data_IF_251692637506
#
_entry.id   IF_251692637506
#
_cell.length_a   1.000
_cell.length_b   1.000
_cell.length_c   1.000
_cell.angle_alpha   90.00
_cell.angle_beta   90.00
_cell.angle_gamma   90.00
#
_symmetry.space_group_name_H-M   'P 1'
#
loop_
_entity.id
_entity.type
_entity.pdbx_description
1 polymer ?
#
# COMPACT_ATOMS: atom_id res chain seq x y z
N UNK A 1 -51.70 7.72 -32.97
CA UNK A 1 -50.35 6.79 -32.56
C UNK A 1 -49.96 6.94 -31.57
N UNK A 2 -49.73 6.19 -30.15
CA UNK A 2 -49.39 6.47 -29.74
C UNK A 2 -47.76 5.54 -28.80
N UNK A 3 -46.78 6.66 -29.05
CA UNK A 3 -45.67 6.40 -28.80
C UNK A 3 -45.33 5.54 -27.29
N UNK A 4 -45.20 4.77 -27.20
CA UNK A 4 -44.91 4.05 -25.61
C UNK A 4 -43.30 4.30 -25.89
N UNK A 5 -43.13 5.30 -24.62
CA UNK A 5 -41.41 5.47 -24.19
C UNK A 5 -41.36 4.51 -23.16
N UNK A 6 -40.92 3.72 -24.10
CA UNK A 6 -40.18 2.27 -23.06
C UNK A 6 -39.19 2.75 -22.02
N UNK A 7 -39.40 3.22 -21.13
CA UNK A 7 -38.31 3.39 -19.38
C UNK A 7 -37.27 2.12 -19.70
N UNK A 8 -36.43 2.31 -20.16
CA UNK A 8 -35.06 1.21 -19.73
C UNK A 8 -34.80 1.45 -18.00
N UNK A 9 -35.87 0.94 -17.50
CA UNK A 9 -35.46 0.81 -16.24
C UNK A 9 -34.01 0.12 -16.04
N UNK A 10 -32.80 0.62 -15.40
CA UNK A 10 -31.35 -0.02 -15.50
C UNK A 10 -31.98 -1.46 -14.07
N UNK A 11 -31.90 -2.85 -14.90
CA UNK A 11 -32.15 -3.79 -13.79
C UNK A 11 -31.76 -3.64 -12.24
N UNK A 12 -32.46 -3.59 -11.37
CA UNK A 12 -32.22 -3.25 -10.09
C UNK A 12 -31.94 -4.69 -9.35
N UNK A 13 -31.05 -4.58 -8.60
CA UNK A 13 -30.29 -5.63 -7.58
C UNK A 13 -31.53 -6.26 -6.87
N UNK A 14 -31.95 -7.36 -6.94
CA UNK A 14 -33.55 -7.90 -6.00
C UNK A 14 -32.55 -9.13 -5.25
N UNK A 15 -31.57 -9.21 -5.32
CA UNK A 15 -30.88 -10.67 -3.68
C UNK A 15 -30.74 -9.89 -2.58
N UNK A 16 -31.67 -10.38 -1.77
CA UNK A 16 -31.32 -9.10 -0.28
C UNK A 16 -30.37 -9.65 0.62
N UNK A 17 -29.47 -10.84 0.51
CA UNK A 17 -28.10 -11.10 0.71
C UNK A 17 -27.43 -9.98 0.45
N UNK A 18 -27.24 -9.49 -0.84
CA UNK A 18 -26.33 -8.91 -1.31
C UNK A 18 -26.81 -7.09 -1.06
N UNK A 19 -27.81 -7.13 -0.66
CA UNK A 19 -28.09 -5.73 0.02
C UNK A 19 -27.84 -5.73 1.41
N UNK A 20 -27.68 -6.44 1.93
CA UNK A 20 -27.37 -6.72 3.44
C UNK A 20 -25.99 -6.78 3.33
N UNK A 21 -25.00 -7.36 2.43
CA UNK A 21 -23.52 -7.83 2.44
C UNK A 21 -23.18 -5.99 2.14
N UNK A 22 -23.64 -5.16 1.02
CA UNK A 22 -23.46 -4.10 0.77
C UNK A 22 -23.75 -2.97 1.89
N UNK A 23 -24.57 -2.85 2.46
CA UNK A 23 -24.99 -2.32 3.68
C UNK A 23 -23.66 -2.28 5.04
N UNK A 24 -23.13 -3.38 5.34
CA UNK A 24 -22.33 -3.52 6.02
C UNK A 24 -20.66 -3.52 5.51
N UNK A 25 -20.82 -3.67 4.42
CA UNK A 25 -19.15 -3.25 4.26
C UNK A 25 -18.14 -3.05 4.81
N UNK A 26 -18.47 -1.10 4.79
CA UNK A 26 -17.65 0.14 5.40
C UNK A 26 -17.47 -0.64 7.19
N UNK A 27 -18.29 -0.82 7.44
CA UNK A 27 -18.41 -1.54 8.95
C UNK A 27 -17.95 -2.76 9.96
N UNK A 28 -18.74 -3.53 8.90
CA UNK A 28 -18.33 -5.03 9.51
C UNK A 28 -17.69 -6.21 8.43
N UNK A 29 -16.88 -5.59 7.91
CA UNK A 29 -16.23 -6.63 6.46
C UNK A 29 -16.47 -7.89 6.51
N UNK A 30 -16.07 -8.09 7.63
CA UNK A 30 -15.67 -9.92 7.95
C UNK A 30 -16.98 -10.63 7.83
N UNK A 31 -18.48 -9.56 8.42
CA UNK A 31 -19.37 -10.19 8.62
C UNK A 31 -20.66 -10.02 7.03
N UNK A 32 -19.56 -9.31 6.47
CA UNK A 32 -20.02 -9.10 4.68
C UNK A 32 -19.82 -9.81 3.80
N UNK A 33 -18.37 -10.63 4.27
CA UNK A 33 -17.80 -11.24 3.79
C UNK A 33 -18.29 -13.37 3.70
N UNK A 34 -18.99 -13.40 5.27
CA UNK A 34 -19.51 -14.31 5.59
C UNK A 34 -21.06 -14.61 5.18
N UNK A 35 -21.76 -13.43 4.94
CA UNK A 35 -23.02 -13.81 4.11
C UNK A 35 -22.97 -13.65 2.53
N UNK A 36 -21.71 -12.68 2.06
CA UNK A 36 -21.05 -13.31 0.71
C UNK A 36 -20.47 -14.84 0.21
N UNK A 37 -20.30 -14.99 1.58
CA UNK A 37 -19.94 -16.86 0.93
C UNK A 37 -20.83 -17.60 1.59
N UNK A 38 -21.67 -17.44 2.12
CA UNK A 38 -23.03 -18.56 2.13
C UNK A 38 -23.83 -18.36 1.28
N UNK A 39 -23.97 -17.84 0.13
CA UNK A 39 -24.27 -17.22 -1.36
C UNK A 39 -24.27 -18.71 -2.27
N UNK A 40 -25.01 -20.23 -2.13
CA UNK A 40 -24.41 -20.25 -3.21
C UNK A 40 -25.26 -20.87 -4.50
N UNK A 41 -24.10 -21.04 -5.76
CA UNK A 41 -24.59 -21.01 -7.23
C UNK A 41 -25.09 -19.13 -7.64
N UNK A 42 -23.81 -18.51 -6.95
CA UNK A 42 -23.87 -17.08 -7.65
C UNK A 42 -23.93 -16.97 -9.13
N UNK A 43 -23.31 -17.94 -9.87
CA UNK A 43 -23.87 -17.96 -11.35
C UNK A 43 -24.72 -18.06 -11.81
N UNK A 44 -25.83 -18.67 -11.40
CA UNK A 44 -27.30 -18.52 -11.44
C UNK A 44 -27.99 -17.40 -11.49
N UNK A 45 -27.20 -16.06 -10.46
CA UNK A 45 -28.04 -15.35 -10.49
C UNK A 45 -28.47 -14.46 -11.35
N UNK A 46 -29.52 -13.32 -11.61
CA UNK A 46 -29.49 -12.47 -12.55
C UNK A 46 -27.83 -11.84 -12.99
N UNK A 47 -27.42 -11.19 -14.39
CA UNK A 47 -26.58 -10.26 -14.42
C UNK A 47 -26.11 -9.39 -13.96
N UNK A 48 -27.46 -8.70 -13.21
CA UNK A 48 -27.22 -7.34 -12.12
C UNK A 48 -26.44 -8.14 -11.13
N UNK A 49 -27.28 -8.33 -10.31
CA UNK A 49 -27.01 -9.46 -8.88
C UNK A 49 -25.59 -10.08 -9.00
N UNK A 50 -25.12 -10.67 -10.24
CA UNK A 50 -24.10 -11.93 -10.23
C UNK A 50 -22.77 -10.69 -10.59
N UNK A 51 -22.90 -9.59 -10.86
CA UNK A 51 -21.93 -8.64 -11.01
C UNK A 51 -21.15 -7.23 -9.73
N UNK A 52 -23.06 -7.72 -9.02
CA UNK A 52 -22.62 -6.85 -7.49
C UNK A 52 -22.32 -7.78 -6.57
N UNK A 53 -22.84 -9.12 -6.63
CA UNK A 53 -21.73 -10.15 -6.05
C UNK A 53 -20.21 -10.52 -5.73
N UNK A 54 -20.02 -10.11 -7.42
CA UNK A 54 -18.39 -10.43 -7.99
C UNK A 54 -17.37 -9.19 -6.85
N UNK A 55 -18.36 -7.70 -7.22
CA UNK A 55 -17.98 -6.75 -6.80
C UNK A 55 -17.87 -6.59 -5.20
N UNK A 56 -18.40 -6.96 -4.43
CA UNK A 56 -18.64 -7.05 -3.14
C UNK A 56 -18.07 -8.07 -2.62
N UNK A 57 -17.35 -9.19 -3.06
CA UNK A 57 -17.09 -10.25 -2.95
C UNK A 57 -15.78 -9.85 -2.59
N UNK A 58 -15.20 -9.09 -4.01
CA UNK A 58 -13.86 -8.74 -4.39
C UNK A 58 -13.06 -7.69 -2.63
N UNK A 59 -14.48 -6.78 -2.55
CA UNK A 59 -14.34 -5.84 -2.26
C UNK A 59 -14.35 -6.07 -0.31
N UNK A 60 -14.94 -7.36 -0.20
CA UNK A 60 -14.81 -7.53 1.52
C UNK A 60 -13.57 -8.91 1.45
N UNK A 61 -12.73 -9.33 0.76
CA UNK A 61 -11.62 -10.33 0.51
C UNK A 61 -10.61 -9.17 1.12
N UNK A 62 -10.25 -8.33 0.27
CA UNK A 62 -9.71 -7.15 0.23
C UNK A 62 -9.24 -6.46 1.55
N UNK A 63 -10.91 -6.20 2.24
CA UNK A 63 -10.98 -5.31 3.15
C UNK A 63 -10.77 -6.31 4.49
N UNK A 64 -10.82 -7.67 4.12
CA UNK A 64 -10.22 -8.59 5.57
C UNK A 64 -8.79 -9.61 4.99
N UNK A 65 -7.62 -8.48 4.31
CA UNK A 65 -6.42 -9.05 3.98
C UNK A 65 -6.15 -10.33 3.61
N UNK A 66 -7.43 -10.95 2.93
CA UNK A 66 -7.34 -12.28 1.92
C UNK A 66 -6.57 -11.89 0.49
N UNK A 67 -5.82 -12.39 0.09
CA UNK A 67 -5.33 -12.53 -1.07
C UNK A 67 -6.09 -12.67 -2.31
N UNK A 68 -6.20 -11.74 -2.74
CA UNK A 68 -6.68 -11.30 -4.63
C UNK A 68 -5.67 -12.04 -5.62
N UNK A 69 -6.02 -13.57 -5.65
CA UNK A 69 -4.87 -14.29 -6.64
C UNK A 69 -4.96 -14.09 -7.89
N UNK A 70 -6.33 -13.93 -8.44
CA UNK A 70 -6.50 -13.97 -9.69
C UNK A 70 -7.90 -12.44 -10.05
N UNK A 71 -7.53 -11.87 -11.10
CA UNK A 71 -9.05 -11.27 -11.81
C UNK A 71 -10.13 -11.49 -11.94
N UNK A 72 -10.33 -12.90 -12.22
CA UNK A 72 -11.74 -13.49 -13.00
C UNK A 72 -12.53 -13.09 -12.49
N UNK A 73 -12.90 -12.96 -10.99
CA UNK A 73 -14.44 -12.65 -10.14
C UNK A 73 -14.40 -11.14 -10.46
N UNK A 74 -13.61 -10.17 -10.25
CA UNK A 74 -13.90 -8.09 -10.52
C UNK A 74 -14.04 -8.16 -11.79
N UNK A 75 -13.16 -8.53 -13.01
CA UNK A 75 -13.84 -8.82 -14.41
C UNK A 75 -15.18 -8.76 -14.58
N UNK A 76 -15.93 -9.52 -14.18
CA UNK A 76 -17.43 -10.23 -14.10
C UNK A 76 -17.89 -8.53 -13.66
N UNK A 77 -17.55 -7.69 -12.82
CA UNK A 77 -17.91 -6.63 -12.33
C UNK A 77 -17.98 -5.44 -13.15
N UNK A 78 -16.79 -5.47 -13.67
CA UNK A 78 -15.52 -4.48 -14.44
C UNK A 78 -17.09 -4.50 -15.89
N UNK A 79 -16.93 -5.83 -16.63
CA UNK A 79 -17.70 -6.18 -17.94
C UNK A 79 -19.22 -5.56 -18.12
N UNK A 80 -19.92 -5.32 -16.90
CA UNK A 80 -21.04 -4.81 -16.47
C UNK A 80 -21.42 -3.42 -16.25
N UNK A 81 -20.55 -2.92 -15.17
CA UNK A 81 -20.58 -2.19 -15.00
C UNK A 81 -20.26 -0.56 -16.29
N UNK A 82 -19.68 -1.28 -16.64
CA UNK A 82 -18.04 -0.52 -18.11
C UNK A 82 -17.98 0.38 -17.29
N UNK A 83 -16.85 1.54 -18.24
CA UNK A 83 -15.94 2.29 -17.91
C UNK A 83 -16.70 3.80 -18.84
N UNK A 84 -18.01 3.87 -19.21
CA UNK A 84 -18.31 5.17 -20.27
C UNK A 84 -19.06 5.70 -19.01
N UNK A 85 -19.90 5.48 -18.70
CA UNK A 85 -20.57 6.85 -17.08
C UNK A 85 -20.11 6.81 -15.97
N UNK A 86 -20.08 7.64 -15.37
CA UNK A 86 -19.44 7.80 -14.51
C UNK A 86 -20.76 7.25 -13.17
N UNK A 87 -20.24 6.43 -12.22
CA UNK A 87 -20.82 5.68 -11.03
C UNK A 87 -20.39 5.33 -10.13
N UNK A 88 -20.59 5.19 -8.68
CA UNK A 88 -19.80 4.55 -7.67
C UNK A 88 -19.28 3.39 -7.82
N UNK A 89 -20.57 2.59 -8.37
CA UNK A 89 -20.12 1.08 -8.97
C UNK A 89 -19.19 0.75 -9.89
N UNK A 90 -19.12 1.42 -10.76
CA UNK A 90 -18.13 1.20 -12.08
C UNK A 90 -16.60 1.76 -11.47
N UNK A 91 -16.93 3.00 -10.58
CA UNK A 91 -15.54 3.43 -9.90
C UNK A 91 -14.75 2.82 -9.00
N UNK A 92 -15.84 1.62 -8.20
CA UNK A 92 -14.83 0.43 -7.16
C UNK A 92 -15.15 -0.81 -8.05
N UNK A 93 -15.19 -1.16 -8.91
CA UNK A 93 -15.32 -2.49 -9.86
C UNK A 93 -13.90 -1.64 -10.30
N UNK A 94 -13.68 -0.73 -11.19
CA UNK A 94 -12.20 -0.38 -11.43
C UNK A 94 -11.22 -0.27 -10.47
N UNK A 95 -11.52 0.51 -8.89
CA UNK A 95 -10.41 0.43 -7.81
C UNK A 95 -9.96 -1.41 -7.94
N UNK A 96 -11.10 -2.13 -7.11
CA UNK A 96 -11.02 -3.56 -7.06
C UNK A 96 -9.65 -4.44 -7.85
N UNK A 97 -10.70 -4.06 -9.13
CA UNK A 97 -9.66 -4.74 -10.47
C UNK A 97 -8.49 -3.97 -10.29
N UNK A 98 -7.46 -2.59 -9.84
CA UNK A 98 -6.76 -1.85 -10.34
C UNK A 98 -6.09 -2.48 -8.90
N UNK A 99 -6.13 -2.77 -7.24
CA UNK A 99 -6.35 -3.32 -6.32
C UNK A 99 -5.99 -4.81 -6.51
N UNK A 100 -6.15 -5.64 -7.14
CA UNK A 100 -5.89 -7.21 -7.49
C UNK A 100 -4.83 -7.05 -8.70
N UNK A 101 -4.86 -6.37 -9.14
CA UNK A 101 -3.48 -6.28 -9.74
C UNK A 101 -2.09 -5.71 -9.50
N UNK A 102 -2.26 -4.95 -8.58
CA UNK A 102 -1.65 -4.51 -7.46
C UNK A 102 -1.32 -5.73 -6.85
N UNK A 103 -1.49 -6.22 -6.06
CA UNK A 103 -1.45 -7.19 -5.26
C UNK A 103 -0.87 -8.47 -6.10
N UNK A 104 -1.22 -8.77 -7.34
CA UNK A 104 -0.54 -9.78 -8.08
C UNK A 104 0.88 -9.16 -8.77
N UNK A 105 1.28 -7.85 -8.16
CA UNK A 105 2.35 -7.38 -8.30
C UNK A 105 2.67 -6.75 -9.85
N UNK A 106 1.47 -6.29 -10.51
CA UNK A 106 1.07 -5.86 -12.04
C UNK A 106 0.65 -4.29 -11.88
N UNK A 107 2.12 -3.40 -10.92
CA UNK A 107 1.92 -2.14 -11.52
C UNK A 107 1.06 -1.86 -12.10
N UNK A 108 1.81 -2.07 -13.34
CA UNK A 108 1.08 -1.06 -14.84
C UNK A 108 -0.24 -0.96 -14.90
N UNK A 109 -0.90 -2.11 -14.51
CA UNK A 109 -2.39 -2.52 -15.08
C UNK A 109 -3.12 -1.92 -13.83
N UNK A 110 -2.23 -2.01 -12.80
CA UNK A 110 -3.49 -1.71 -11.71
C UNK A 110 -3.16 0.47 -11.99
N UNK A 111 -2.56 0.87 -12.09
CA UNK A 111 -1.96 2.33 -12.47
C UNK A 111 -3.33 2.60 -13.58
N UNK A 112 -3.37 2.08 -14.45
CA UNK A 112 -4.42 2.32 -15.44
C UNK A 112 -6.23 1.97 -15.25
N UNK A 113 -6.28 0.75 -14.31
CA UNK A 113 -7.57 0.68 -13.82
C UNK A 113 -7.74 1.91 -12.34
N UNK A 114 -6.89 2.39 -11.86
CA UNK A 114 -6.75 3.32 -10.61
C UNK A 114 -7.30 4.68 -11.59
N UNK A 115 -6.66 4.79 -11.98
CA UNK A 115 -6.73 6.31 -13.15
C UNK A 115 -8.46 5.60 -13.66
N UNK A 116 -8.79 5.16 -14.77
CA UNK A 116 -9.68 4.60 -14.60
C UNK A 116 -11.13 4.91 -13.75
N UNK A 117 -10.37 4.02 -12.57
CA UNK A 117 -11.79 4.51 -10.93
C UNK A 117 -11.57 5.89 -11.31
N UNK A 118 -10.84 6.63 -11.04
CA UNK A 118 -10.75 8.09 -10.89
C UNK A 118 -11.21 9.24 -11.70
N UNK A 119 -11.71 8.22 -13.26
CA UNK A 119 -12.58 9.50 -14.39
C UNK A 119 -14.37 8.49 -13.91
N UNK A 120 -14.17 8.02 -13.36
CA UNK A 120 -15.71 7.03 -13.42
C UNK A 120 -16.39 7.77 -11.53
N UNK A 121 -15.59 8.18 -11.19
CA UNK A 121 -16.22 8.58 -9.86
C UNK A 121 -16.98 9.81 -9.76
N UNK A 122 -18.14 10.05 -9.23
CA UNK A 122 -19.11 10.90 -9.75
C UNK A 122 -19.06 12.04 -8.61
N UNK A 123 -18.33 11.89 -7.07
CA UNK A 123 -18.16 13.18 -6.15
C UNK A 123 -16.74 13.34 -5.86
N UNK A 124 -16.55 13.98 -5.18
CA UNK A 124 -15.37 13.89 -4.76
C UNK A 124 -15.25 13.65 -3.07
N UNK A 125 -15.27 12.44 -2.65
CA UNK A 125 -15.25 12.38 -1.24
C UNK A 125 -13.83 11.53 -0.81
N UNK A 126 -13.88 10.75 0.60
CA UNK A 126 -12.84 9.92 0.83
C UNK A 126 -12.26 8.93 0.38
N UNK A 127 -13.62 8.10 -0.50
CA UNK A 127 -13.01 7.12 -1.54
C UNK A 127 -12.53 7.41 -2.63
N UNK A 128 -12.35 8.45 -3.23
CA UNK A 128 -11.68 8.90 -4.60
C UNK A 128 -10.06 9.44 -3.45
N UNK A 129 -10.15 10.21 -2.29
CA UNK A 129 -8.75 10.27 -1.84
C UNK A 129 -7.92 8.75 -1.62
N UNK A 130 -8.89 8.14 -1.61
CA UNK A 130 -8.28 6.59 -1.17
C UNK A 130 -7.59 5.96 -2.17
N UNK A 131 -8.34 6.35 -3.76
CA UNK A 131 -7.61 5.80 -4.79
C UNK A 131 -6.75 6.57 -5.26
N UNK A 132 -6.33 7.64 -4.99
CA UNK A 132 -5.37 8.30 -5.03
C UNK A 132 -4.12 8.07 -4.46
N UNK A 133 -4.56 7.82 -3.01
CA UNK A 133 -3.58 7.11 -2.49
C UNK A 133 -2.77 5.85 -2.94
N UNK A 134 -3.82 4.80 -3.16
CA UNK A 134 -3.10 3.58 -3.81
C UNK A 134 -2.43 3.86 -5.44
N UNK A 135 -2.70 4.87 -5.93
CA UNK A 135 -2.64 5.48 -7.37
C UNK A 135 -1.21 5.98 -6.94
N UNK A 136 -0.55 6.52 -5.65
CA UNK A 136 0.30 7.41 -5.20
C UNK A 136 1.30 6.20 -5.00
N UNK A 137 1.06 5.15 -4.10
CA UNK A 137 1.59 3.86 -3.74
C UNK A 137 2.48 3.07 -4.97
N UNK A 138 1.55 2.98 -6.52
CA UNK A 138 2.26 2.15 -7.52
C UNK A 138 3.24 3.13 -7.85
N UNK A 139 2.84 4.36 -8.29
CA UNK A 139 3.74 5.30 -8.69
C UNK A 139 5.21 5.09 -7.94
N UNK A 140 4.99 5.04 -6.49
CA UNK A 140 6.22 5.00 -5.24
C UNK A 140 6.89 3.64 -5.75
N UNK A 141 6.42 2.65 -6.28
CA UNK A 141 7.29 1.13 -6.46
C UNK A 141 7.89 1.69 -7.88
N UNK A 142 7.48 2.32 -8.63
CA UNK A 142 8.20 2.60 -10.26
C UNK A 142 8.83 3.59 -10.08
N UNK A 143 9.37 4.37 -8.69
CA UNK A 143 10.17 5.15 -8.25
C UNK A 143 9.82 6.73 -8.87
N UNK A 144 8.75 7.04 -9.90
CA UNK A 144 8.39 7.86 -9.88
C UNK A 144 7.40 9.22 -8.73
N UNK A 145 8.43 9.22 -7.87
CA UNK A 145 8.15 10.01 -6.79
C UNK A 145 7.97 11.63 -6.94
N UNK A 146 8.32 12.06 -7.87
CA UNK A 146 7.35 13.68 -7.94
C UNK A 146 6.02 13.01 -8.48
N UNK A 147 5.31 11.82 -9.31
CA UNK A 147 4.36 11.55 -9.80
C UNK A 147 3.19 11.19 -8.58
N UNK A 148 4.26 10.18 -7.73
CA UNK A 148 3.49 10.14 -6.62
C UNK A 148 3.28 11.54 -5.71
N UNK A 149 3.73 11.83 -5.59
CA UNK A 149 3.91 13.49 -4.50
C UNK A 149 2.55 14.08 -5.01
N UNK A 150 2.24 13.91 -6.53
CA UNK A 150 1.37 14.64 -7.04
C UNK A 150 -0.16 14.42 -6.69
N UNK A 151 0.23 12.40 -6.91
CA UNK A 151 -1.30 12.37 -6.54
C UNK A 151 -1.41 11.70 -4.81
N UNK A 152 -0.42 11.75 -4.04
CA UNK A 152 -0.68 12.15 -2.40
C UNK A 152 -1.73 13.96 -2.02
N UNK A 153 -1.14 14.67 -2.44
CA UNK A 153 -1.55 16.08 -2.97
C UNK A 153 -2.80 15.98 -3.20
N UNK A 154 -3.23 15.38 -4.29
CA UNK A 154 -4.71 15.46 -4.57
C UNK A 154 -5.33 14.49 -3.42
N UNK A 155 -5.19 13.30 -2.73
CA UNK A 155 -5.97 12.99 -1.73
C UNK A 155 -5.70 13.98 -0.51
N UNK A 156 -4.51 14.39 -0.68
CA UNK A 156 -4.33 15.45 0.64
C UNK A 156 -6.19 16.32 0.61
N UNK A 157 -5.73 17.08 -0.57
CA UNK A 157 -6.49 18.15 -0.71
C UNK A 157 -7.91 17.77 -0.73
N UNK A 158 -8.62 16.52 -0.94
CA UNK A 158 -9.84 15.91 -1.32
C UNK A 158 -10.58 16.06 0.28
N UNK A 159 -9.39 15.45 1.52
CA UNK A 159 -9.62 15.06 2.64
C UNK A 159 -9.67 16.37 3.34
N UNK A 160 -10.65 16.83 4.07
CA UNK A 160 -10.94 18.17 4.30
C UNK A 160 -10.57 18.38 6.27
N UNK A 161 -9.36 17.39 6.73
CA UNK A 161 -9.07 17.39 7.97
C UNK A 161 -9.79 15.95 8.22
N UNK A 162 -9.24 15.67 9.52
CA UNK A 162 -9.19 14.25 10.20
C UNK A 162 -8.10 13.25 10.24
N UNK A 163 -8.18 12.08 10.41
CA UNK A 163 -7.19 10.90 10.85
C UNK A 163 -6.65 10.36 9.03
N UNK A 164 -7.81 10.37 8.08
CA UNK A 164 -7.48 10.52 7.08
C UNK A 164 -6.03 10.89 6.12
N UNK A 165 -6.17 12.55 6.59
CA UNK A 165 -4.83 12.93 6.22
C UNK A 165 -3.50 12.52 6.67
N UNK A 166 -3.21 11.69 7.18
CA UNK A 166 -2.47 11.75 7.95
C UNK A 166 -1.35 10.67 7.00
N UNK A 167 -2.16 9.42 6.01
CA UNK A 167 -1.48 8.88 5.16
C UNK A 167 -0.99 9.36 4.12
N UNK A 168 -1.84 10.51 3.40
CA UNK A 168 -1.37 10.76 2.23
C UNK A 168 0.01 12.04 3.26
N UNK A 169 0.18 12.53 3.76
CA UNK A 169 1.07 13.26 4.35
C UNK A 169 2.41 12.65 4.83
N UNK A 170 1.93 11.40 5.18
CA UNK A 170 3.03 10.51 5.14
C UNK A 170 3.97 10.23 4.37
N UNK A 171 3.18 9.61 3.07
CA UNK A 171 3.31 9.46 1.97
C UNK A 171 4.07 10.47 0.68
N UNK A 172 3.68 11.79 1.26
CA UNK A 172 4.60 12.81 0.95
C UNK A 172 5.81 12.97 1.17
N UNK A 173 5.98 12.57 2.48
CA UNK A 173 7.04 12.84 3.86
C UNK A 173 7.96 11.89 3.18
N UNK A 174 7.72 10.77 3.20
CA UNK A 174 8.47 9.18 2.42
C UNK A 174 9.28 9.87 1.23
N UNK A 175 8.29 10.51 0.45
CA UNK A 175 8.82 10.51 -1.39
C UNK A 175 9.70 11.63 -1.30
N UNK A 176 10.04 12.74 -0.48
CA UNK A 176 10.42 13.70 -0.10
C UNK A 176 11.77 13.24 0.53
N UNK A 177 11.96 12.36 1.25
CA UNK A 177 13.17 11.43 2.22
C UNK A 177 13.98 10.75 1.03
N UNK A 178 13.68 9.97 -0.10
CA UNK A 178 13.80 8.98 -1.08
C UNK A 178 14.65 10.16 -2.16
N UNK A 179 13.83 11.47 -2.37
CA UNK A 179 14.56 12.11 -3.01
C UNK A 179 15.59 13.00 -2.52
N UNK A 180 16.36 12.80 -1.11
CA UNK A 180 17.48 13.71 -0.40
C UNK A 180 16.63 14.65 0.41
N UNK A 181 15.27 15.05 -0.09
CA UNK A 181 14.93 16.49 0.61
C UNK A 181 14.65 16.33 2.06
N UNK A 182 15.45 16.02 2.87
CA UNK A 182 15.16 15.62 4.35
C UNK A 182 14.46 16.66 4.99
N UNK A 183 15.03 18.54 4.85
CA UNK A 183 14.26 18.99 6.09
C UNK A 183 12.46 18.94 5.33
N UNK A 184 12.36 18.94 3.88
CA UNK A 184 10.85 18.85 3.50
C UNK A 184 9.91 17.32 4.37
N UNK A 185 10.83 16.48 4.20
CA UNK A 185 10.09 15.26 5.07
C UNK A 185 9.62 15.65 6.68
N UNK A 186 10.71 16.43 7.35
CA UNK A 186 10.33 16.63 8.72
C UNK A 186 9.44 17.16 8.77
N UNK A 187 9.22 18.29 7.81
CA UNK A 187 8.04 19.15 7.62
C UNK A 187 6.56 18.00 7.89
N UNK A 188 6.47 17.56 6.69
CA UNK A 188 5.43 16.16 5.94
C UNK A 188 4.77 15.63 7.66
N UNK A 189 6.22 14.91 8.16
CA UNK A 189 5.94 13.97 9.50
C UNK A 189 5.41 14.85 10.37
N UNK A 190 5.96 15.73 10.91
CA UNK A 190 5.14 16.94 11.77
C UNK A 190 3.74 17.08 12.06
N UNK A 191 3.29 17.78 10.02
CA UNK A 191 2.21 17.78 10.34
C UNK A 191 1.32 16.53 10.04
N UNK A 192 1.66 15.21 9.89
CA UNK A 192 1.23 14.28 10.21
C UNK A 192 1.24 13.61 11.15
N UNK A 193 2.01 13.85 12.22
CA UNK A 193 2.21 13.77 13.83
C UNK A 193 0.74 14.23 14.54
N UNK A 194 0.84 15.90 14.08
CA UNK A 194 0.37 16.92 14.33
C UNK A 194 -1.06 16.71 14.34
N UNK A 195 -1.95 16.03 13.17
CA UNK A 195 -2.83 15.44 13.13
C UNK A 195 -3.21 14.14 14.01
N UNK A 196 -2.18 12.89 13.89
CA UNK A 196 -2.19 11.82 14.74
C UNK A 196 -2.77 11.99 16.16
N UNK A 197 -1.92 13.32 16.72
CA UNK A 197 -1.66 14.00 18.08
C UNK A 197 -3.15 14.41 18.55
N UNK A 198 -4.24 15.02 17.61
CA UNK A 198 -5.40 15.44 17.79
C UNK A 198 -6.57 14.10 17.56
N UNK A 199 -6.22 12.97 16.84
CA UNK A 199 -7.07 11.58 17.22
C UNK A 199 -6.86 10.78 17.78
N UNK A 200 -5.72 11.37 18.73
CA UNK A 200 -5.48 10.04 19.82
C UNK A 200 -5.52 8.95 19.87
N UNK A 201 -4.70 8.77 18.03
CA UNK A 201 -4.40 7.53 17.63
C UNK A 201 -2.92 6.58 17.90
N UNK A 202 -2.67 6.23 18.60
CA UNK A 202 -1.55 5.62 19.63
C UNK A 202 -0.89 4.71 18.38
N UNK A 203 -1.12 3.52 17.78
CA UNK A 203 -0.91 3.33 16.72
C UNK A 203 0.04 4.36 15.38
N UNK A 204 -0.87 5.27 15.08
CA UNK A 204 -0.03 6.17 13.89
C UNK A 204 0.64 6.85 14.81
N UNK A 205 0.94 7.79 16.11
CA UNK A 205 1.79 8.31 16.59
C UNK A 205 3.08 7.58 16.95
N UNK A 206 2.57 6.39 17.24
CA UNK A 206 4.14 5.66 17.25
C UNK A 206 4.71 5.04 15.71
N UNK A 207 4.08 5.08 14.87
CA UNK A 207 4.36 4.82 13.58
C UNK A 207 5.57 6.46 13.06
N UNK A 208 4.31 7.18 13.29
CA UNK A 208 5.53 8.98 13.05
C UNK A 208 6.54 8.99 13.69
N UNK A 209 6.65 8.86 15.32
CA UNK A 209 8.16 8.32 15.70
C UNK A 209 9.01 8.02 14.81
N UNK A 210 8.67 6.73 14.90
CA UNK A 210 9.53 5.90 14.43
C UNK A 210 9.89 6.82 12.49
N UNK A 211 9.04 6.91 11.68
CA UNK A 211 9.47 8.02 10.52
C UNK A 211 10.14 8.81 11.11
N UNK A 212 9.98 9.79 11.70
CA UNK A 212 10.38 11.04 12.27
C UNK A 212 11.75 10.52 12.95
N UNK A 213 12.27 9.70 13.28
CA UNK A 213 13.42 8.99 13.85
C UNK A 213 14.36 8.61 12.71
N UNK A 214 14.03 7.70 11.48
CA UNK A 214 14.61 7.69 10.50
C UNK A 214 15.15 9.03 9.44
N UNK A 215 14.10 9.71 9.71
CA UNK A 215 14.23 11.18 8.99
C UNK A 215 15.22 11.93 9.39
N UNK A 216 15.63 12.42 10.70
CA UNK A 216 16.60 12.59 11.28
C UNK A 216 17.72 11.86 11.52
N UNK A 217 17.81 10.25 11.52
CA UNK A 217 19.05 9.53 11.04
C UNK A 217 20.05 9.65 10.00
N UNK A 218 19.08 9.94 9.39
CA UNK A 218 18.76 10.14 7.61
C UNK A 218 20.11 11.86 7.71
N UNK A 219 19.57 12.16 8.34
CA UNK A 219 20.13 13.97 8.37
C UNK A 219 20.88 14.35 9.37
N UNK A 220 21.69 12.87 9.67
CA UNK A 220 22.82 12.23 10.61
C UNK A 220 22.55 13.43 11.89
N UNK A 221 20.99 13.86 12.55
CA UNK A 221 21.04 14.46 13.84
C UNK A 221 20.68 12.73 14.82
N UNK A 222 21.09 12.11 14.99
CA UNK A 222 21.62 11.01 16.00
C UNK A 222 20.84 10.96 16.96
N UNK A 223 21.33 12.64 17.82
CA UNK A 223 20.64 12.77 19.36
C UNK A 223 18.85 13.21 18.78
N UNK A 224 18.28 13.89 17.90
CA UNK A 224 17.04 14.17 17.76
C UNK A 224 16.37 12.44 17.62
N UNK A 225 17.26 11.72 16.30
CA UNK A 225 16.98 10.54 16.33
C UNK A 225 16.31 9.15 17.47
N UNK A 226 17.60 9.66 18.35
CA UNK A 226 17.56 8.88 19.62
C UNK A 226 16.51 8.95 20.50
N UNK A 227 15.58 10.59 20.32
CA UNK A 227 14.65 10.70 21.07
C UNK A 227 13.31 10.04 20.60
N UNK A 228 13.41 10.35 19.24
CA UNK A 228 12.31 9.94 18.58
C UNK A 228 11.86 8.46 18.37
N UNK A 229 12.99 7.54 18.12
CA UNK A 229 12.62 6.51 18.20
C UNK A 229 12.53 5.86 19.48
N UNK A 230 13.04 6.07 21.02
CA UNK A 230 12.42 6.12 22.19
C UNK A 230 10.94 6.30 22.63
N UNK A 231 10.14 7.20 22.17
CA UNK A 231 8.98 7.37 21.87
C UNK A 231 8.00 6.65 21.30
N UNK A 232 9.15 5.77 19.54
CA UNK A 232 8.45 5.00 19.23
C UNK A 232 8.02 3.79 19.85
N UNK A 233 9.31 3.44 20.58
CA UNK A 233 9.71 2.09 21.71
C UNK A 233 8.34 2.32 22.78
N UNK A 234 7.96 3.48 23.54
CA UNK A 234 7.24 3.83 24.50
C UNK A 234 5.82 3.16 24.40
N UNK A 235 5.30 2.96 23.09
CA UNK A 235 4.00 3.67 22.77
C UNK A 235 3.81 1.74 22.09
N UNK A 236 5.08 1.43 21.12
CA UNK A 236 4.83 0.47 20.13
C UNK A 236 5.37 -0.85 21.30
N UNK A 237 5.88 -0.62 22.45
CA UNK A 237 6.51 -1.94 23.33
C UNK A 237 7.95 -2.31 22.93
N UNK A 238 8.64 -3.00 23.21
CA UNK A 238 9.80 -3.60 23.07
C UNK A 238 10.07 -4.70 21.95
N UNK A 239 8.60 -5.01 21.78
CA UNK A 239 8.80 -6.37 20.81
C UNK A 239 8.61 -5.72 19.20
N UNK A 240 8.61 -4.29 19.40
CA UNK A 240 8.53 -3.71 17.90
C UNK A 240 9.95 -3.89 17.12
N UNK A 241 10.23 -4.62 16.44
CA UNK A 241 11.56 -5.19 15.91
C UNK A 241 11.72 -4.52 15.00
N UNK A 242 11.18 -3.71 14.09
CA UNK A 242 12.01 -3.00 13.28
C UNK A 242 12.08 -1.17 14.20
N UNK A 243 11.48 -1.04 15.13
CA UNK A 243 11.96 -0.08 16.12
C UNK A 243 12.97 -0.34 16.66
N UNK A 244 13.36 -1.41 17.24
CA UNK A 244 14.78 -2.13 17.99
C UNK A 244 15.44 -1.78 16.58
N UNK A 245 15.75 -2.31 15.81
CA UNK A 245 16.85 -2.45 14.64
C UNK A 245 17.27 -0.62 14.54
N UNK A 246 16.11 0.02 14.30
CA UNK A 246 16.21 1.60 14.08
C UNK A 246 17.11 2.25 15.29
N UNK A 247 16.63 1.47 16.66
CA UNK A 247 17.06 1.58 17.57
C UNK A 247 18.94 1.57 17.83
N UNK A 248 19.08 0.48 17.66
CA UNK A 248 20.20 -0.26 17.17
C UNK A 248 21.32 0.73 16.34
N UNK A 249 20.56 1.07 15.27
CA UNK A 249 21.43 1.28 14.12
C UNK A 249 21.71 3.07 14.41
N UNK A 250 21.02 3.69 15.81
CA UNK A 250 20.98 4.58 16.05
C UNK A 250 22.63 5.10 16.95
N UNK A 251 22.29 3.94 18.25
CA UNK A 251 22.90 3.89 19.42
C UNK A 251 24.74 3.49 18.52
N UNK A 252 24.55 2.66 17.45
CA UNK A 252 25.98 2.09 16.73
C UNK A 252 26.70 3.68 15.90
N UNK A 253 25.72 4.70 15.66
CA UNK A 253 26.10 5.70 14.99
C UNK A 253 26.55 6.53 16.50
N UNK A 254 25.80 6.68 17.39
CA UNK A 254 26.31 7.85 18.74
C UNK A 254 27.63 6.81 19.32
N UNK A 255 27.93 6.11 18.34
CA UNK A 255 28.95 5.26 19.41
C UNK A 255 28.84 4.23 20.55
N UNK A 256 27.52 4.11 20.72
CA UNK A 256 27.10 3.72 22.23
C UNK A 256 26.86 1.63 21.91
N UNK A 257 28.33 1.31 21.92
CA UNK A 257 28.28 -0.12 21.06
C UNK A 257 27.93 -1.27 22.03
N UNK A 258 27.49 -0.84 23.42
CA UNK A 258 27.16 -1.74 24.12
C UNK A 258 25.21 -1.66 24.02
N UNK A 259 24.40 -0.19 24.06
CA UNK A 259 23.29 -0.71 23.59
C UNK A 259 22.90 -1.17 22.82
N UNK A 260 23.73 -0.76 21.43
CA UNK A 260 23.82 -1.25 19.78
C UNK A 260 23.29 -2.36 19.97
N UNK A 261 24.28 -3.03 20.59
CA UNK A 261 24.62 -4.44 20.48
C UNK A 261 23.35 -4.86 21.26
N UNK A 262 22.24 -4.73 22.28
CA UNK A 262 21.55 -5.15 22.96
C UNK A 262 20.45 -4.97 22.40
N UNK A 263 19.77 -3.49 21.75
CA UNK A 263 19.24 -3.37 20.77
C UNK A 263 19.38 -4.75 19.43
N UNK A 264 20.19 -4.67 19.03
CA UNK A 264 20.45 -5.57 17.76
C UNK A 264 20.13 -6.84 18.42
N UNK A 265 20.26 -7.68 19.23
CA UNK A 265 20.21 -9.12 19.85
C UNK A 265 19.13 -9.00 20.17
N UNK A 266 17.97 -8.14 20.24
CA UNK A 266 16.51 -8.25 20.37
C UNK A 266 15.56 -8.95 19.45
N UNK A 267 15.43 -9.75 19.63
CA UNK A 267 14.22 -10.48 18.81
C UNK A 267 14.51 -10.91 17.40
N UNK A 268 16.10 -11.57 17.39
CA UNK A 268 16.77 -11.92 16.45
C UNK A 268 16.04 -12.99 15.51
N UNK A 269 15.33 -14.23 16.47
CA UNK A 269 14.25 -15.04 15.80
C UNK A 269 13.15 -14.43 15.08
N UNK A 270 12.62 -12.81 15.56
CA UNK A 270 11.66 -12.67 14.35
C UNK A 270 11.90 -11.97 13.37
N UNK A 271 13.50 -11.71 12.92
CA UNK A 271 13.76 -11.04 11.91
C UNK A 271 13.63 -11.77 10.57
N UNK A 272 12.79 -10.98 9.61
CA UNK A 272 12.93 -11.65 8.04
C UNK A 272 14.49 -11.21 7.50
N UNK A 273 14.59 -12.08 6.27
CA UNK A 273 15.69 -11.88 5.49
C UNK A 273 16.38 -10.44 5.66
N UNK A 274 15.62 -9.38 5.29
CA UNK A 274 16.38 -7.86 5.58
C UNK A 274 16.48 -7.90 6.98
N UNK A 275 16.25 -7.82 7.79
CA UNK A 275 15.98 -7.72 9.29
C UNK A 275 17.83 -8.12 9.87
N UNK A 276 17.59 -9.37 9.04
CA UNK A 276 18.58 -10.33 9.31
C UNK A 276 20.29 -10.00 8.64
N UNK A 277 20.14 -9.42 7.75
CA UNK A 277 21.04 -8.76 7.10
C UNK A 277 21.48 -7.32 7.95
N UNK A 278 20.57 -6.70 8.31
CA UNK A 278 20.59 -5.24 9.22
C UNK A 278 21.33 -5.58 10.42
N UNK A 279 21.18 -6.84 11.13
CA UNK A 279 21.64 -7.23 12.34
C UNK A 279 22.93 -7.43 11.54
N UNK A 280 23.05 -8.44 10.93
CA UNK A 280 24.72 -8.99 10.73
C UNK A 280 25.63 -7.95 10.52
N UNK A 281 25.18 -7.13 9.83
CA UNK A 281 26.08 -5.99 9.40
C UNK A 281 26.21 -4.78 10.79
N UNK A 282 25.42 -4.77 11.24
CA UNK A 282 25.16 -4.02 12.53
C UNK A 282 26.37 -4.36 13.60
N UNK A 283 25.97 -5.66 13.90
CA UNK A 283 27.20 -6.50 14.67
C UNK A 283 28.54 -6.80 14.28
N UNK A 284 28.38 -6.75 12.63
CA UNK A 284 29.92 -6.44 12.39
C UNK A 284 30.93 -5.51 12.67
N UNK A 285 29.86 -4.02 12.42
CA UNK A 285 30.30 -2.76 12.79
C UNK A 285 30.83 -2.77 14.24
N UNK A 286 29.97 -3.42 15.38
CA UNK A 286 30.10 -3.39 16.40
C UNK A 286 31.46 -3.64 16.75
N UNK A 287 31.45 -4.89 16.28
CA UNK A 287 32.55 -6.38 16.88
C UNK A 287 34.05 -5.48 15.80
N UNK A 288 33.73 -4.81 14.77
CA UNK A 288 34.83 -3.87 14.47
C UNK A 288 35.37 -2.89 15.30
N UNK A 289 34.82 -2.04 15.50
CA UNK A 289 35.07 -1.32 16.79
C UNK A 289 35.38 -1.49 17.72
N UNK A 290 34.84 -2.87 18.39
CA UNK A 290 35.85 -3.27 19.34
C UNK A 290 37.17 -4.29 19.18
N UNK A 291 37.82 -4.08 18.01
CA UNK A 291 38.78 -5.41 17.99
C UNK A 291 38.48 -6.80 17.73
N UNK A 292 36.93 -7.26 17.88
CA UNK A 292 36.85 -8.70 17.86
C UNK A 292 36.95 -8.84 16.47
N UNK A 293 37.95 -9.47 15.82
CA UNK A 293 38.18 -9.79 14.69
C UNK A 293 38.12 -10.95 13.63
N UNK A 294 37.61 -12.17 14.81
CA UNK A 294 37.17 -13.47 14.65
C UNK A 294 35.27 -13.10 14.36
N UNK A 295 34.46 -12.69 15.55
CA UNK A 295 33.14 -12.02 15.91
C UNK A 295 33.19 -11.51 14.41
N UNK A 296 34.06 -10.17 13.39
CA UNK A 296 33.84 -9.22 12.64
C UNK A 296 33.56 -10.20 11.73
N UNK A 297 34.81 -11.23 10.96
CA UNK A 297 34.80 -11.84 10.08
C UNK A 297 33.95 -13.04 9.88
N UNK A 298 32.79 -13.35 11.07
CA UNK A 298 31.37 -14.42 11.44
C UNK A 298 30.38 -13.67 10.76
N UNK A 299 30.21 -12.69 11.24
CA UNK A 299 28.58 -11.34 11.23
C UNK A 299 28.91 -10.93 9.38
N UNK A 300 30.51 -10.66 8.77
CA UNK A 300 30.28 -10.05 7.29
C UNK A 300 30.43 -11.24 6.83
N UNK A 301 30.85 -12.69 6.79
CA UNK A 301 30.59 -13.25 6.06
C UNK A 301 28.51 -14.24 5.92
N UNK A 302 28.17 -13.98 7.30
CA UNK A 302 26.78 -14.16 7.35
C UNK A 302 26.00 -12.83 6.69
N UNK A 303 25.99 -12.02 6.58
CA UNK A 303 25.74 -10.88 5.99
C UNK A 303 26.24 -10.78 4.24
N UNK A 304 27.28 -11.22 3.91
CA UNK A 304 27.42 -11.37 2.49
C UNK A 304 26.41 -12.19 2.01
N UNK A 305 26.01 -13.71 2.45
CA UNK A 305 25.16 -14.71 2.15
C UNK A 305 23.26 -13.70 1.83
N UNK A 306 22.94 -13.35 3.06
CA UNK A 306 21.93 -12.79 3.00
C UNK A 306 22.26 -11.67 2.46
N UNK A 307 23.09 -10.70 1.51
CA UNK A 307 22.86 -9.86 0.56
C UNK A 307 22.97 -10.27 -0.71
N UNK A 308 23.24 -11.05 -1.23
CA UNK A 308 23.33 -12.25 -2.52
C UNK A 308 22.02 -12.86 -2.51
N UNK A 309 21.49 -12.81 -1.50
CA UNK A 309 19.95 -13.42 -1.46
C UNK A 309 18.83 -12.32 -1.48
N UNK A 310 18.76 -11.11 -1.33
CA UNK A 310 18.41 -10.10 -1.21
C UNK A 310 18.38 -9.44 -2.56
N UNK A 311 19.74 -9.53 -3.38
CA UNK A 311 20.00 -9.08 -4.59
C UNK A 311 19.35 -9.73 -5.70
N UNK A 312 19.22 -11.43 -5.50
CA UNK A 312 19.18 -12.58 -6.24
C UNK A 312 17.16 -12.30 -6.03
N UNK A 313 16.89 -11.67 -5.27
CA UNK A 313 15.12 -11.20 -5.00
C UNK A 313 14.65 -9.77 -5.70
N UNK A 314 15.52 -8.83 -5.50
CA UNK A 314 15.39 -7.79 -6.18
C UNK A 314 15.59 -7.53 -7.67
N UNK A 315 16.23 -8.57 -8.21
CA UNK A 315 16.54 -8.60 -9.79
C UNK A 315 15.64 -9.80 -10.32
N UNK A 316 14.93 -10.42 -9.87
CA UNK A 316 13.45 -10.71 -10.02
C UNK A 316 12.58 -9.98 -9.81
N UNK A 317 12.52 -9.08 -9.07
CA UNK A 317 11.13 -7.98 -8.68
C UNK A 317 11.51 -7.38 -9.74
N UNK A 318 12.33 -6.76 -10.69
CA UNK A 318 12.93 -5.70 -11.47
C UNK A 318 12.83 -6.44 -12.55
N UNK A 319 12.84 -7.60 -12.96
CA UNK A 319 12.22 -8.17 -14.04
C UNK A 319 11.22 -8.39 -14.55
N UNK A 320 10.04 -8.69 -13.51
CA UNK A 320 8.42 -8.87 -13.16
C UNK A 320 8.11 -7.84 -13.62
N UNK A 321 8.60 -6.09 -13.18
CA UNK A 321 8.47 -4.98 -13.25
C UNK A 321 7.97 -4.97 -15.04
N UNK A 322 9.62 -5.14 -15.36
CA UNK A 322 9.62 -5.01 -17.18
C UNK A 322 9.20 -5.75 -17.71
N UNK A 323 8.51 -6.85 -17.67
CA UNK A 323 7.32 -7.68 -17.78
C UNK A 323 6.42 -7.04 -18.13
N UNK A 324 5.76 -6.97 -16.52
CA UNK A 324 4.46 -6.14 -16.50
C UNK A 324 4.38 -4.69 -17.68
N UNK A 325 5.22 -4.04 -17.85
CA UNK A 325 5.45 -2.58 -18.44
C UNK A 325 5.23 -3.04 -20.04
N UNK A 326 5.98 -4.95 -20.71
CA UNK A 326 6.10 -4.67 -21.67
C UNK A 326 4.42 -5.57 -22.32
N UNK A 327 3.98 -6.09 -21.43
CA UNK A 327 2.68 -7.04 -21.25
C UNK A 327 1.51 -5.57 -21.41
N UNK A 328 1.56 -4.65 -21.14
CA UNK A 328 1.06 -3.76 -21.05
C UNK A 328 0.68 -2.94 -22.30
N UNK A 329 1.99 -2.63 -22.35
CA UNK A 329 1.82 -2.32 -24.02
C UNK A 329 1.48 -2.41 -25.18
N UNK A 330 1.61 -4.33 -25.30
CA UNK A 330 1.31 -5.25 -25.92
C UNK A 330 -0.36 -5.18 -25.91
N UNK A 331 -0.75 -5.27 -24.92
CA UNK A 331 -2.15 -5.25 -24.92
C UNK A 331 -2.98 -3.99 -25.10
N UNK A 332 -2.26 -2.84 -25.01
CA UNK A 332 -2.41 -1.75 -25.53
C UNK A 332 -2.52 -1.58 -27.23
N UNK A 333 -1.18 -2.26 -27.60
CA UNK A 333 -1.23 -2.10 -29.14
C UNK A 333 -2.60 -3.43 -29.90
N UNK A 334 -2.79 -4.37 -29.70
CA UNK A 334 -3.73 -5.22 -29.76
C UNK A 334 -4.76 -4.44 -29.59
N UNK A 335 -5.37 -4.02 -28.56
CA UNK A 335 -6.40 -3.28 -28.16
C UNK A 335 -7.06 -2.52 -29.65
N UNK A 336 -5.62 -1.26 -29.97
CA UNK A 336 -5.68 -0.51 -30.98
C UNK A 336 -5.91 -0.35 -32.82
N UNK A 337 -5.30 -2.10 -32.88
CA UNK A 337 -5.22 -2.96 -33.87
C UNK A 337 -7.24 -3.17 -34.11
N UNK A 338 -7.06 -4.05 -33.02
CA UNK A 338 -9.08 -4.62 -33.16
C UNK A 338 -9.99 -3.04 -33.45
N UNK A 339 -9.30 -2.27 -32.50
CA UNK A 339 -10.13 -1.06 -32.93
C UNK A 339 -10.25 -0.37 -34.40
N UNK A 340 -9.26 -0.67 -34.54
CA UNK A 340 -9.25 0.26 -36.03
C UNK A 340 -10.01 -1.06 -37.48
N UNK A 341 -9.50 -2.35 -36.67
CA UNK A 341 -10.46 -3.11 -37.71
C UNK A 341 -12.01 -3.18 -37.73
N UNK A 342 -12.52 -2.75 -36.45
CA UNK A 342 -14.01 -2.65 -36.20
C UNK A 342 -14.60 -1.34 -37.05
N UNK A 343 -13.62 -0.35 -37.28
CA UNK A 343 -13.98 1.01 -37.60
C UNK A 343 -14.04 0.95 -39.58
N UNK A 344 -13.14 0.02 -39.78
CA UNK A 344 -12.75 -0.33 -41.21
C UNK A 344 -13.59 -1.17 -41.74
#
# INVERSE_FOLDING_TARGET
>A
MSVSLSSCSSPSVKNPLLLCADSLMETYPDSALSILESITYPQKMPRADRALYALLLTQARHKNYIALEDDSLIKTAVDYYGDKKKSLRAAKAHYYWGATYSEMGYTSFAVEEYLTAIRLMPVRDEFLAMIYDNLAECYERDELFDIAIGAYRQAYQILRGGSQQIYPLRGIARMCLLQNKKDSALVYYQQALDCALVEQDSSLIGALYHDLAMAYSEKKDYIQADKYVSKAIMIQGQDAVNVCLSKAQIMLNLNKLDSASYFYSKNVDQLDIYGKAVYYDGMYQIAKKRGEWKTATENIDAYKILYDSIQFITDNEELNRLMDKHQLEEHKRLLSEHTKMLIS
#
